data_IF_511033056819
#
_entry.id   IF_511033056819
#
_cell.length_a   1.000
_cell.length_b   1.000
_cell.length_c   1.000
_cell.angle_alpha   90.00
_cell.angle_beta   90.00
_cell.angle_gamma   90.00
#
_symmetry.space_group_name_H-M   'P 1'
#
loop_
_entity.id
_entity.type
_entity.pdbx_description
1 polymer ?
#
# COMPACT_ATOMS: atom_id res chain seq x y z
N UNK A 1 11.27 2.11 -20.63
CA UNK A 1 10.60 2.62 -19.35
C UNK A 1 12.06 3.01 -19.29
N UNK A 2 12.02 4.53 -19.10
CA UNK A 2 13.53 4.87 -18.49
C UNK A 2 13.97 4.64 -17.06
N UNK A 3 14.63 4.39 -16.59
CA UNK A 3 14.85 3.94 -14.78
C UNK A 3 15.20 5.37 -14.70
N UNK A 4 14.44 6.31 -14.19
CA UNK A 4 14.75 7.53 -13.98
C UNK A 4 14.76 8.25 -12.49
N UNK A 5 15.12 8.54 -12.21
CA UNK A 5 14.86 9.22 -10.23
C UNK A 5 13.41 9.32 -9.82
N UNK A 6 12.04 9.66 -10.79
CA UNK A 6 10.98 9.30 -10.66
C UNK A 6 10.67 8.14 -10.29
N UNK A 7 10.79 7.33 -11.42
CA UNK A 7 10.41 5.65 -10.85
C UNK A 7 11.23 5.18 -10.27
N UNK A 8 12.38 5.48 -9.23
CA UNK A 8 12.79 4.70 -8.46
C UNK A 8 11.68 5.23 -6.91
N UNK A 9 11.45 6.71 -7.02
CA UNK A 9 10.85 7.15 -6.14
C UNK A 9 9.41 6.74 -5.72
N UNK A 10 8.50 6.40 -6.98
CA UNK A 10 7.26 6.08 -7.17
C UNK A 10 7.36 4.31 -7.17
N UNK A 11 8.01 3.73 -7.20
CA UNK A 11 7.99 2.32 -6.85
C UNK A 11 8.15 1.69 -5.93
N UNK A 12 9.51 2.32 -4.94
CA UNK A 12 10.27 2.19 -4.00
C UNK A 12 9.96 3.02 -2.93
N UNK A 13 10.32 4.37 -2.90
CA UNK A 13 9.79 5.83 -2.04
C UNK A 13 8.52 5.58 -1.47
N UNK A 14 7.19 5.76 -2.30
CA UNK A 14 6.38 6.01 -2.18
C UNK A 14 5.44 4.19 -1.89
N UNK A 15 5.72 3.53 -2.41
CA UNK A 15 5.50 2.25 -1.35
C UNK A 15 6.15 1.94 0.10
N UNK A 16 7.10 2.45 0.13
CA UNK A 16 7.75 2.33 1.53
C UNK A 16 7.05 3.46 2.22
N UNK A 17 7.08 4.31 1.83
CA UNK A 17 6.45 5.68 2.96
C UNK A 17 5.14 4.86 3.35
N UNK A 18 4.11 4.57 2.23
CA UNK A 18 2.55 4.06 2.59
C UNK A 18 2.33 2.91 3.52
N UNK A 19 3.09 2.03 2.86
CA UNK A 19 3.81 0.78 4.22
C UNK A 19 3.80 1.16 5.89
N UNK A 20 4.81 2.44 5.92
CA UNK A 20 5.40 2.92 7.12
C UNK A 20 4.24 3.53 7.92
N UNK A 21 3.43 4.38 7.05
CA UNK A 21 2.30 4.93 7.73
C UNK A 21 1.21 4.04 8.25
N UNK A 22 1.16 3.05 7.02
CA UNK A 22 0.05 2.22 7.76
C UNK A 22 0.94 1.22 9.33
N UNK A 23 1.50 0.98 9.10
CA UNK A 23 2.66 0.26 10.26
C UNK A 23 2.51 1.72 11.57
N UNK A 24 2.91 2.09 11.66
CA UNK A 24 3.05 3.95 12.62
C UNK A 24 1.47 3.93 12.91
N UNK A 25 0.53 3.70 12.15
CA UNK A 25 -1.11 3.96 12.38
C UNK A 25 -1.38 2.86 13.40
N UNK A 26 -1.20 1.40 12.41
CA UNK A 26 -1.13 0.26 13.24
C UNK A 26 -1.04 -0.11 14.93
N UNK A 27 0.78 0.39 15.41
CA UNK A 27 1.16 1.23 16.87
C UNK A 27 0.04 1.69 17.53
N UNK A 28 -0.65 2.94 16.77
CA UNK A 28 -1.22 3.94 17.67
C UNK A 28 -2.29 3.06 18.26
N UNK A 29 -2.91 3.14 16.75
CA UNK A 29 -4.30 2.59 17.19
C UNK A 29 -4.32 0.47 18.14
N UNK A 30 -3.78 -0.16 18.09
CA UNK A 30 -3.48 -1.17 19.11
C UNK A 30 -2.88 -0.74 20.53
N UNK A 31 -2.92 0.64 20.85
CA UNK A 31 -2.67 1.19 22.35
C UNK A 31 -3.97 2.05 22.67
N UNK A 32 -5.60 1.82 21.38
CA UNK A 32 -6.63 2.60 21.53
C UNK A 32 -7.76 1.89 21.23
N UNK A 33 -7.23 1.00 20.54
CA UNK A 33 -8.93 -0.17 20.28
C UNK A 33 -8.46 -1.20 20.03
N UNK A 34 -9.49 -2.13 20.16
CA UNK A 34 -9.23 -3.90 19.88
C UNK A 34 -8.11 -4.22 18.19
N UNK A 35 -7.39 -5.20 18.61
CA UNK A 35 -6.64 -5.34 17.22
C UNK A 35 -7.78 -5.75 16.34
N UNK A 36 -8.75 -6.55 16.04
CA UNK A 36 -9.35 -6.62 15.38
C UNK A 36 -10.16 -6.16 14.37
N UNK A 37 -10.12 -4.35 15.27
CA UNK A 37 -10.74 -3.46 14.43
C UNK A 37 -9.62 -3.03 13.17
N UNK A 38 -8.21 -2.79 13.92
CA UNK A 38 -7.15 -1.73 13.77
C UNK A 38 -7.23 -2.08 12.28
N UNK A 39 -7.37 -2.97 11.53
CA UNK A 39 -6.99 -3.45 9.88
C UNK A 39 -8.33 -2.82 9.17
N UNK A 40 -9.35 -2.92 9.38
CA UNK A 40 -10.78 -2.05 9.20
C UNK A 40 -10.74 -0.72 9.30
N UNK A 41 -10.00 -0.13 9.96
CA UNK A 41 -9.94 1.51 10.37
C UNK A 41 -8.52 2.14 9.45
N UNK A 42 -8.06 1.46 9.76
CA UNK A 42 -6.32 1.72 8.75
C UNK A 42 -6.91 1.64 7.50
N UNK A 43 -7.68 0.62 7.09
CA UNK A 43 -7.77 0.05 5.45
C UNK A 43 -8.57 1.68 4.52
N UNK A 44 -9.60 2.19 5.24
CA UNK A 44 -9.85 3.34 4.42
C UNK A 44 -9.54 4.78 4.42
N UNK A 45 -8.71 4.83 5.33
CA UNK A 45 -7.85 6.06 5.61
C UNK A 45 -6.47 6.25 4.43
N UNK A 46 -5.74 5.18 4.56
CA UNK A 46 -4.76 4.34 3.88
C UNK A 46 -5.09 4.49 2.56
N UNK A 47 -6.48 4.15 2.06
CA UNK A 47 -6.93 3.87 0.65
C UNK A 47 -7.00 5.23 -0.12
N UNK A 48 -7.51 6.34 0.78
CA UNK A 48 -7.54 7.73 0.60
C UNK A 48 -6.89 8.14 0.15
N UNK A 49 -5.61 8.45 1.20
CA UNK A 49 -3.84 8.56 1.24
C UNK A 49 -3.28 8.28 -0.45
N UNK A 50 -3.80 6.94 -0.71
CA UNK A 50 -2.85 6.10 -1.35
C UNK A 50 -3.61 6.83 -3.00
N UNK A 51 -5.04 6.68 -3.05
CA UNK A 51 -5.39 7.03 -3.74
C UNK A 51 -5.11 8.85 -4.48
N UNK A 52 -4.78 9.42 -3.37
CA UNK A 52 -4.57 11.06 -3.32
C UNK A 52 -2.86 10.80 -3.85
N UNK A 53 -2.08 10.31 -4.05
CA UNK A 53 -0.49 9.61 -3.89
C UNK A 53 -0.82 8.94 -5.67
N UNK A 54 -1.45 8.57 -5.94
CA UNK A 54 -1.92 7.81 -7.47
C UNK A 54 -2.01 8.35 -8.36
N UNK A 55 -2.83 9.58 -7.73
CA UNK A 55 -3.43 10.53 -8.88
C UNK A 55 -2.59 11.87 -8.89
N UNK A 56 -2.54 12.39 -7.40
CA UNK A 56 -1.74 13.81 -7.66
C UNK A 56 -0.20 14.00 -8.06
N UNK A 57 0.52 12.66 -7.30
CA UNK A 57 1.86 12.46 -6.83
C UNK A 57 2.70 11.98 -7.81
N UNK A 58 1.89 11.06 -9.05
CA UNK A 58 2.54 10.44 -10.11
C UNK A 58 2.40 10.59 -11.35
N UNK A 59 2.73 11.23 -11.99
CA UNK A 59 2.53 11.70 -13.00
C UNK A 59 2.63 10.81 -14.60
N UNK A 60 2.57 9.44 -14.27
CA UNK A 60 2.85 8.61 -15.21
C UNK A 60 1.10 8.63 -16.29
N UNK A 61 0.84 8.06 -17.10
CA UNK A 61 -0.10 7.95 -18.00
C UNK A 61 -0.34 6.57 -18.26
N UNK A 62 0.92 5.41 -18.62
CA UNK A 62 1.72 4.42 -19.04
C UNK A 62 0.54 3.36 -18.41
N UNK A 63 -0.13 2.25 -18.35
CA UNK A 63 -0.52 1.42 -18.08
C UNK A 63 0.71 0.51 -17.18
N UNK A 64 1.41 -0.06 -17.90
CA UNK A 64 2.53 -0.88 -17.67
C UNK A 64 3.45 -0.09 -16.59
N UNK A 65 3.29 0.79 -16.26
CA UNK A 65 4.31 1.59 -15.32
C UNK A 65 3.60 1.99 -13.71
N UNK A 66 2.04 1.69 -13.92
CA UNK A 66 1.19 1.27 -12.86
C UNK A 66 1.53 -0.04 -12.63
N UNK A 67 1.84 -1.45 -12.98
CA UNK A 67 0.98 -2.19 -13.28
C UNK A 67 2.34 -2.86 -12.35
N UNK A 68 3.75 -2.14 -12.39
CA UNK A 68 5.05 -2.24 -11.83
C UNK A 68 4.77 -1.98 -10.68
N UNK A 69 4.38 -0.41 -10.70
CA UNK A 69 3.87 0.16 -9.22
C UNK A 69 3.37 -0.92 -8.22
N UNK A 70 1.95 -1.91 -8.57
CA UNK A 70 0.87 -2.49 -8.16
C UNK A 70 2.03 -3.81 -7.70
N UNK A 71 2.61 -4.44 -8.26
CA UNK A 71 3.32 -5.67 -7.80
C UNK A 71 4.21 -5.13 -7.03
N UNK A 72 5.20 -3.86 -7.74
CA UNK A 72 6.35 -3.84 -6.44
C UNK A 72 5.56 -3.71 -5.00
N UNK A 73 4.93 -2.40 -4.92
CA UNK A 73 4.03 -1.97 -3.58
C UNK A 73 3.39 -3.29 -3.07
N UNK A 74 3.07 -4.28 -3.66
CA UNK A 74 2.39 -5.34 -3.19
C UNK A 74 3.42 -6.23 -2.42
N UNK A 75 4.42 -6.83 -3.24
CA UNK A 75 6.09 -7.25 -2.67
C UNK A 75 6.61 -6.42 -1.69
N UNK A 76 6.42 -5.33 -1.93
CA UNK A 76 7.44 -4.50 -0.40
C UNK A 76 6.07 -4.73 0.64
N UNK A 77 5.19 -4.18 0.34
CA UNK A 77 4.09 -4.81 2.02
C UNK A 77 4.43 -5.74 2.54
N UNK A 78 4.22 -7.40 1.44
CA UNK A 78 4.02 -8.47 2.07
C UNK A 78 5.87 -8.79 2.57
N UNK A 79 6.94 -8.54 2.10
CA UNK A 79 7.68 -8.63 2.70
C UNK A 79 8.11 -8.00 4.06
N UNK A 80 7.60 -6.55 4.06
CA UNK A 80 7.89 -6.04 5.10
C UNK A 80 6.89 -5.83 6.27
N UNK A 81 5.52 -6.78 6.19
CA UNK A 81 4.63 -7.12 7.07
C UNK A 81 5.16 -8.24 7.72
N UNK A 82 5.94 -9.42 7.08
CA UNK A 82 6.75 -10.45 7.68
C UNK A 82 7.79 -10.66 8.52
N UNK A 83 8.35 -9.79 8.04
CA UNK A 83 9.41 -8.86 8.96
C UNK A 83 8.72 -8.14 10.47
N UNK A 84 8.95 -7.03 9.97
CA UNK A 84 8.14 -6.04 11.36
C UNK A 84 6.75 -6.38 11.92
N UNK A 85 6.17 -7.32 11.29
CA UNK A 85 5.12 -7.77 11.71
C UNK A 85 4.97 -8.98 12.75
N UNK A 86 4.85 -10.16 11.40
CA UNK A 86 5.20 -11.24 11.57
C UNK A 86 6.23 -12.04 12.30
N UNK A 87 7.31 -11.70 11.85
CA UNK A 87 8.83 -12.19 13.26
C UNK A 87 8.43 -10.92 14.43
N UNK A 88 8.51 -9.88 13.81
CA UNK A 88 8.49 -9.06 15.03
C UNK A 88 7.52 -9.38 16.61
N UNK A 89 6.60 -9.49 16.50
CA UNK A 89 5.20 -9.48 16.98
C UNK A 89 5.04 -10.79 17.42
N UNK A 90 5.10 -11.73 16.64
CA UNK A 90 4.15 -12.95 16.92
C UNK A 90 2.62 -13.32 17.30
N UNK A 91 1.85 -12.20 16.29
CA UNK A 91 0.47 -12.55 16.81
C UNK A 91 -0.22 -13.97 16.98
N UNK A 92 -0.64 -14.10 18.31
CA UNK A 92 -1.67 -14.84 18.36
C UNK A 92 -1.96 -15.95 17.95
N UNK A 93 -3.37 -14.97 17.28
CA UNK A 93 -4.08 -15.39 16.02
C UNK A 93 -3.80 -15.43 14.79
N UNK A 94 -2.45 -15.04 14.53
CA UNK A 94 -1.76 -15.15 13.39
C UNK A 94 -2.01 -13.82 13.12
N UNK A 95 -1.43 -13.58 11.81
CA UNK A 95 -1.43 -11.91 11.40
C UNK A 95 -2.06 -11.81 9.94
N UNK A 96 -2.41 -12.78 9.23
CA UNK A 96 -3.08 -12.99 7.50
C UNK A 96 -4.48 -12.89 7.66
N UNK A 97 -5.21 -12.08 8.24
CA UNK A 97 -6.74 -12.15 8.41
C UNK A 97 -8.04 -11.19 6.96
N UNK A 98 -9.03 -11.27 6.89
CA UNK A 98 -9.49 -11.06 5.78
C UNK A 98 -9.11 -9.56 5.14
N UNK A 99 -8.58 -8.87 6.48
CA UNK A 99 -8.85 -7.03 6.14
C UNK A 99 -7.27 -7.26 5.85
N UNK A 100 -6.01 -8.07 6.24
CA UNK A 100 -4.61 -7.96 5.58
C UNK A 100 -5.38 -8.37 4.12
N UNK A 101 -5.81 -9.42 3.48
CA UNK A 101 -6.28 -9.72 2.39
C UNK A 101 -6.87 -8.53 1.62
N UNK A 102 -7.37 -7.80 1.69
CA UNK A 102 -8.68 -6.18 1.24
C UNK A 102 -7.05 -5.36 0.83
N UNK A 103 -6.18 -5.15 2.53
CA UNK A 103 -5.31 -4.52 2.10
C UNK A 103 -4.37 -4.48 1.01
N UNK A 104 -4.10 -5.92 0.39
CA UNK A 104 -2.78 -6.74 -0.09
C UNK A 104 -3.69 -6.08 -1.38
N UNK A 105 -4.69 -6.66 -1.76
CA UNK A 105 -5.89 -6.64 -2.74
C UNK A 105 -5.58 -5.03 -3.30
N UNK A 106 -6.40 -4.14 -2.44
CA UNK A 106 -6.45 -2.83 -2.70
C UNK A 106 -4.91 -2.27 -3.08
N UNK A 107 -3.47 -2.73 -2.12
CA UNK A 107 -2.39 -2.32 -2.85
C UNK A 107 -1.68 -2.47 -3.97
N UNK A 108 -2.46 -3.17 -4.45
CA UNK A 108 -2.08 -3.72 -6.06
C UNK A 108 -3.45 -3.62 -7.54
N UNK A 109 -4.32 -3.33 -7.01
CA UNK A 109 -5.79 -2.73 -7.93
C UNK A 109 -5.71 -1.55 -7.71
N UNK A 110 -5.85 -0.71 -6.90
CA UNK A 110 -5.59 0.74 -6.78
C UNK A 110 -4.97 1.40 -7.91
N UNK A 111 -3.76 1.15 -8.20
CA UNK A 111 -2.57 1.50 -9.05
C UNK A 111 -3.23 1.26 -10.78
N UNK A 112 -3.72 -0.16 -10.82
CA UNK A 112 -4.26 -0.15 -11.73
C UNK A 112 -5.43 0.30 -12.11
N UNK A 113 -6.47 0.50 -11.15
CA UNK A 113 -7.56 1.14 -11.41
C UNK A 113 -7.33 2.80 -11.94
N UNK A 114 -6.59 3.38 -11.10
CA UNK A 114 -6.12 4.71 -11.62
C UNK A 114 -5.82 4.78 -13.07
N UNK A 115 -4.49 3.66 -13.51
CA UNK A 115 -4.40 3.99 -14.89
C UNK A 115 -5.16 3.94 -15.68
N UNK A 116 -6.18 3.14 -15.29
CA UNK A 116 -7.14 2.96 -16.14
C UNK A 116 -8.08 4.40 -16.53
N UNK A 117 -8.41 4.76 -15.17
CA UNK A 117 -8.93 6.16 -15.02
C UNK A 117 -8.08 7.51 -15.77
N UNK A 118 -6.70 7.43 -16.12
CA UNK A 118 -6.10 8.86 -16.00
C UNK A 118 -5.85 8.04 -17.85
N UNK A 119 -5.74 6.88 -18.56
CA UNK A 119 -6.05 6.75 -19.68
C UNK A 119 -7.20 7.07 -20.43
N UNK A 120 -8.56 7.23 -19.52
CA UNK A 120 -9.97 7.76 -19.88
C UNK A 120 -9.70 9.34 -20.27
N UNK A 121 -9.25 9.91 -19.27
CA UNK A 121 -9.06 11.41 -19.71
C UNK A 121 -7.75 12.51 -20.45
N UNK A 122 -7.46 11.42 -20.74
CA UNK A 122 -6.58 11.97 -22.06
C UNK A 122 -7.24 11.79 -23.57
#
# INVERSE_FOLDING_TARGET
MELDKSFFKDTLGWGFLLWLLGYVLGIVFFMIMPAHMIGWVITPIATIITLWVLIKKIESTSFQYYLIIGVTWLILAAVLDYFFIVKAFHPQDGYYKPDVFLYYSLTFCLPLAVAFWKQRKL
#
